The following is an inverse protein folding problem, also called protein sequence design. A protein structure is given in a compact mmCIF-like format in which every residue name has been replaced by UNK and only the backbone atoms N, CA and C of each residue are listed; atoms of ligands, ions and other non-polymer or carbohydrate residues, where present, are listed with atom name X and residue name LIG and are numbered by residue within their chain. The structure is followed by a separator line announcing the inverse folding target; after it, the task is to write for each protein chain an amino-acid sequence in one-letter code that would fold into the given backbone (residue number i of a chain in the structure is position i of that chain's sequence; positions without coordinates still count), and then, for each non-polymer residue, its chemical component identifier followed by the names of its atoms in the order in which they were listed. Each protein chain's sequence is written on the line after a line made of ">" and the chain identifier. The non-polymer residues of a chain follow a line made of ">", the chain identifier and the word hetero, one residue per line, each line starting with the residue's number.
data_IF_372514159161
#
_entry.id   IF_372514159161
#
_cell.length_a   1.000
_cell.length_b   1.000
_cell.length_c   1.000
_cell.angle_alpha   90.00
_cell.angle_beta   90.00
_cell.angle_gamma   90.00
#
_symmetry.space_group_name_H-M   'P 1'
#
loop_
_entity.id
_entity.type
_entity.pdbx_description
1 polymer ?
#
# COMPACT_ATOMS: atom_id res chain seq x y z
N UNK A 1 -8.96 8.38 -2.19
CA UNK A 1 -8.17 8.83 -3.37
C UNK A 1 -6.98 8.46 -2.53
N UNK A 2 -6.53 7.21 -3.41
CA UNK A 2 -4.84 7.43 -2.73
C UNK A 2 -3.90 8.64 -2.98
N UNK A 3 -2.82 9.31 -2.25
CA UNK A 3 -2.12 10.25 -2.17
C UNK A 3 -0.52 9.54 -2.22
N UNK A 4 -0.19 8.70 -1.39
CA UNK A 4 1.42 8.76 -2.12
C UNK A 4 1.47 7.14 -2.06
N UNK A 5 1.10 6.59 -3.09
CA UNK A 5 1.96 5.19 -3.82
C UNK A 5 3.31 4.78 -3.70
N UNK A 6 3.69 3.96 -3.09
CA UNK A 6 4.98 4.00 -3.40
C UNK A 6 5.46 2.58 -3.93
N UNK A 7 4.85 1.31 -3.23
CA UNK A 7 5.05 -0.27 -4.08
C UNK A 7 3.79 -0.88 -4.62
N UNK A 8 4.01 -2.02 -5.31
CA UNK A 8 2.92 -2.59 -6.33
C UNK A 8 3.56 -3.75 -6.48
N UNK A 9 2.66 -5.13 -6.10
CA UNK A 9 2.76 -6.28 -6.29
C UNK A 9 1.83 -7.16 -6.96
N UNK A 10 2.36 -7.84 -8.29
CA UNK A 10 1.07 -8.42 -8.29
C UNK A 10 1.17 -10.04 -7.89
N UNK A 11 0.38 -11.15 -7.46
CA UNK A 11 -0.28 -12.23 -7.39
C UNK A 11 -0.15 -12.76 -8.60
N UNK A 12 0.15 -14.56 -8.22
CA UNK A 12 0.00 -15.32 -9.14
C UNK A 12 -1.23 -15.74 -9.62
N UNK A 13 -2.37 -15.43 -9.23
CA UNK A 13 -3.96 -15.36 -9.14
C UNK A 13 -3.97 -14.05 -9.68
N UNK A 14 -3.26 -13.00 -10.25
CA UNK A 14 -3.55 -12.17 -11.12
C UNK A 14 -3.83 -10.65 -10.32
N UNK A 15 -4.15 -10.91 -8.59
CA UNK A 15 -4.44 -9.91 -8.23
C UNK A 15 -3.10 -8.98 -7.80
N UNK A 16 -3.75 -7.45 -7.85
CA UNK A 16 -2.62 -6.17 -7.86
C UNK A 16 -2.89 -5.48 -6.29
N UNK A 17 -1.66 -5.68 -5.63
CA UNK A 17 -1.92 -4.98 -4.36
C UNK A 17 -0.43 -3.71 -4.54
N UNK A 18 -1.02 -2.22 -4.02
CA UNK A 18 -0.66 -1.62 -4.16
C UNK A 18 -0.49 -0.41 -2.42
N UNK A 19 0.66 -0.07 -2.22
CA UNK A 19 0.87 0.26 -0.89
C UNK A 19 0.73 1.70 -1.17
N UNK A 20 0.08 2.69 -0.39
CA UNK A 20 -0.43 3.93 0.34
C UNK A 20 0.34 4.32 1.32
N UNK A 21 1.11 5.19 1.25
CA UNK A 21 1.81 5.69 2.70
C UNK A 21 1.36 6.57 3.81
N UNK A 22 0.67 7.17 3.17
CA UNK A 22 -0.45 8.46 3.70
C UNK A 22 -1.63 8.80 3.36
N UNK A 23 -2.70 9.18 4.35
CA UNK A 23 -3.58 9.65 3.34
C UNK A 23 -3.66 10.85 3.11
N UNK A 24 -2.26 11.77 3.88
CA UNK A 24 -2.35 13.33 3.98
C UNK A 24 -1.59 14.08 3.24
N UNK A 25 -0.24 13.36 2.97
CA UNK A 25 0.94 13.66 2.71
C UNK A 25 1.50 13.06 1.00
N UNK A 26 1.94 13.65 0.07
CA UNK A 26 2.21 13.23 -1.03
C UNK A 26 4.07 12.99 -1.00
N UNK A 27 4.28 12.52 -2.10
CA UNK A 27 5.95 12.70 -1.73
C UNK A 27 6.75 13.74 -1.51
N UNK A 28 6.23 14.90 -2.30
CA UNK A 28 7.16 15.62 -2.09
C UNK A 28 6.92 16.44 -0.28
N UNK A 29 6.07 15.88 0.29
CA UNK A 29 5.91 16.33 1.47
C UNK A 29 6.29 15.20 2.33
N UNK A 30 7.15 14.31 1.88
CA UNK A 30 7.03 12.78 2.80
C UNK A 30 7.76 13.37 4.63
N UNK A 31 8.50 13.85 4.31
CA UNK A 31 9.23 14.30 5.71
C UNK A 31 8.07 14.22 6.61
N UNK A 32 6.58 15.13 6.41
CA UNK A 32 5.88 15.05 7.40
C UNK A 32 4.95 14.14 7.74
N UNK A 33 5.47 13.34 6.88
CA UNK A 33 4.60 11.95 7.38
C UNK A 33 5.45 10.97 8.66
N UNK A 34 6.34 11.21 8.39
CA UNK A 34 7.53 10.80 9.48
C UNK A 34 6.97 11.65 10.72
N UNK A 35 7.46 13.21 10.62
CA UNK A 35 6.96 13.77 11.54
C UNK A 35 5.69 13.73 12.49
N UNK A 36 4.92 13.58 11.44
CA UNK A 36 3.83 13.32 11.80
C UNK A 36 3.25 12.22 12.96
N UNK A 37 4.01 11.08 12.64
CA UNK A 37 3.95 9.87 13.67
C UNK A 37 3.18 8.66 13.41
N UNK A 38 2.31 9.11 12.63
CA UNK A 38 0.90 8.44 12.14
C UNK A 38 0.88 7.25 11.39
N UNK A 39 -0.19 6.21 12.01
CA UNK A 39 -0.03 5.14 11.70
C UNK A 39 -1.44 5.26 10.23
N UNK A 40 -1.14 6.07 8.81
CA UNK A 40 -2.18 6.11 8.25
C UNK A 40 -1.95 5.54 6.78
N UNK A 41 -1.40 4.75 6.81
CA UNK A 41 -0.72 4.40 5.62
C UNK A 41 -1.60 3.20 5.41
N UNK A 42 -1.67 2.39 4.18
CA UNK A 42 -2.90 1.41 3.82
C UNK A 42 -2.05 0.83 2.77
N UNK A 43 -2.58 -0.48 2.54
CA UNK A 43 -2.74 -1.43 1.61
C UNK A 43 -3.83 -1.40 0.46
N UNK A 44 -4.06 -1.21 -0.73
CA UNK A 44 -4.99 -0.76 -1.86
C UNK A 44 -5.10 -2.16 -2.69
N UNK A 45 -6.07 -3.44 -2.82
CA UNK A 45 -6.36 -4.19 -3.65
C UNK A 45 -7.29 -3.57 -5.09
N UNK A 46 -6.36 -4.02 -5.77
CA UNK A 46 -7.13 -3.66 -7.26
C UNK A 46 -7.62 -4.68 -8.26
N UNK A 47 -8.85 -4.81 -8.27
CA UNK A 47 -9.15 -5.79 -9.32
C UNK A 47 -9.21 -5.30 -11.09
N UNK A 48 -7.91 -5.68 -11.53
CA UNK A 48 -7.41 -5.32 -13.24
C UNK A 48 -8.59 -5.99 -14.01
N UNK A 49 -9.78 -6.23 -14.20
CA UNK A 49 -10.56 -6.63 -15.34
C UNK A 49 -11.73 -5.25 -15.03
N UNK A 50 -12.12 -4.13 -13.52
CA UNK A 50 -13.27 -3.69 -13.53
C UNK A 50 -12.57 -2.66 -13.28
N UNK A 51 -11.15 -2.32 -12.86
CA UNK A 51 -10.47 -1.25 -12.19
C UNK A 51 -10.67 -0.83 -10.64
N UNK A 52 -11.57 -1.65 -10.26
CA UNK A 52 -12.12 -1.34 -8.75
C UNK A 52 -11.17 -1.41 -8.08
N UNK A 53 -11.45 -0.45 -7.23
CA UNK A 53 -9.70 0.00 -6.10
C UNK A 53 -10.64 -0.37 -4.80
N UNK A 54 -10.66 -0.97 -3.92
CA UNK A 54 -10.28 -1.66 -1.97
C UNK A 54 -9.36 -1.20 -1.29
N UNK A 55 -9.63 -1.00 -0.15
CA UNK A 55 -8.79 -0.93 0.92
C UNK A 55 -8.44 -2.65 1.90
N UNK A 56 -7.34 -3.38 1.18
CA UNK A 56 -7.07 -4.67 1.74
C UNK A 56 -6.60 -4.89 3.85
N UNK A 57 -6.29 -3.39 3.62
CA UNK A 57 -5.27 -3.87 4.60
C UNK A 57 -5.11 -1.97 5.07
N UNK A 58 -5.51 -1.38 6.55
CA UNK A 58 -4.88 -0.49 7.04
C UNK A 58 -4.22 0.00 8.44
N UNK A 59 -4.12 1.10 8.70
CA UNK A 59 -3.53 1.57 10.00
C UNK A 59 -1.92 0.77 9.76
N UNK A 60 -0.96 1.45 9.09
CA UNK A 60 0.35 0.73 9.06
C UNK A 60 0.93 1.72 8.93
N UNK A 61 2.23 2.20 9.61
CA UNK A 61 3.20 3.34 10.03
C UNK A 61 3.65 2.95 8.44
N UNK A 62 3.06 4.13 7.72
CA UNK A 62 4.45 4.17 6.32
C UNK A 62 5.08 3.34 5.70
N UNK A 63 4.13 2.12 4.69
CA UNK A 63 4.05 1.43 4.29
C UNK A 63 4.64 1.41 2.90
N UNK A 64 5.95 1.09 3.00
CA UNK A 64 6.81 1.68 1.42
C UNK A 64 7.31 0.55 0.90
N UNK A 65 7.39 -0.61 1.10
CA UNK A 65 7.54 -1.77 0.54
C UNK A 65 6.43 -3.30 0.32
N UNK A 66 6.45 -3.89 -0.76
CA UNK A 66 5.44 -4.93 -0.79
C UNK A 66 6.38 -6.32 -1.67
N UNK A 67 6.46 -7.44 -0.58
CA UNK A 67 6.30 -8.50 -1.34
C UNK A 67 5.03 -10.00 -0.59
N UNK A 68 5.51 -11.10 -1.77
CA UNK A 68 5.09 -12.06 -1.55
C UNK A 68 5.86 -12.96 -0.88
N UNK A 69 5.42 -14.06 0.12
CA UNK A 69 5.68 -15.06 0.80
C UNK A 69 5.53 -16.30 -0.53
N UNK A 70 7.10 -17.16 -0.56
CA UNK A 70 7.47 -18.12 -1.74
C UNK A 70 6.01 -19.12 -1.91
N UNK A 71 5.44 -19.34 -0.46
CA UNK A 71 3.90 -20.15 -0.65
C UNK A 71 2.88 -19.64 -0.92
N UNK A 72 2.69 -18.09 -1.16
CA UNK A 72 1.58 -17.19 -1.50
C UNK A 72 0.81 -16.83 -0.64
N UNK A 73 0.93 -17.02 0.69
CA UNK A 73 -0.01 -16.90 1.69
C UNK A 73 0.13 -15.72 2.48
N UNK A 74 1.10 -15.13 2.91
CA UNK A 74 1.55 -13.66 3.06
C UNK A 74 1.56 -12.49 2.45
N UNK A 75 0.98 -11.26 2.39
CA UNK A 75 2.07 -10.60 2.01
C UNK A 75 3.00 -9.80 3.32
N UNK A 76 4.37 -9.43 3.20
CA UNK A 76 4.57 -9.25 4.00
C UNK A 76 4.87 -7.01 3.61
N UNK A 77 4.87 -6.34 4.80
CA UNK A 77 5.01 -4.97 4.74
C UNK A 77 6.35 -4.33 5.50
N UNK A 78 6.81 -3.49 4.75
CA UNK A 78 8.05 -2.75 5.00
C UNK A 78 7.53 -1.50 5.87
#
# INVERSE_FOLDING_TARGET
>A
RPRYLNDVLQTPDGKIYVSDSSDKFDAYRDLYIILEGRTSGRILELNPSTGGISVFADGIAYPNGLELTSDGRSLLVA
#
